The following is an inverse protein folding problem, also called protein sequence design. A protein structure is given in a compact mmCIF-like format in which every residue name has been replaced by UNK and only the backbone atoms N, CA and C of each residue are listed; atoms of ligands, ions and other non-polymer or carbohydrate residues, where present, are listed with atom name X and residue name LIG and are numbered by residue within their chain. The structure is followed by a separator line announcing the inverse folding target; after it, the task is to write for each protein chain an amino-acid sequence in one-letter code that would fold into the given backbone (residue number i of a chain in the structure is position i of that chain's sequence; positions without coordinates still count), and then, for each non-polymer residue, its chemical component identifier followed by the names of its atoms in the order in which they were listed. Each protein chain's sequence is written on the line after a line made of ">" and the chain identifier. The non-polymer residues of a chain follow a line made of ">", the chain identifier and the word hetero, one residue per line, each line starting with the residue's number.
data_IF_550102043122
#
_entry.id   IF_550102043122
#
_cell.length_a   1.000
_cell.length_b   1.000
_cell.length_c   1.000
_cell.angle_alpha   90.00
_cell.angle_beta   90.00
_cell.angle_gamma   90.00
#
_symmetry.space_group_name_H-M   'P 1'
#
loop_
_entity.id
_entity.type
_entity.pdbx_description
1 polymer ?
#
# COMPACT_ATOMS: atom_id res chain seq x y z
N UNK A 1 17.70 -9.01 17.80
CA UNK A 1 17.46 -7.86 16.87
C UNK A 1 16.00 -8.82 16.82
N UNK A 2 14.92 -8.11 16.38
CA UNK A 2 13.41 -9.08 16.11
C UNK A 2 13.88 -8.61 14.59
N UNK A 3 13.50 -9.95 13.71
CA UNK A 3 13.44 -9.97 12.77
C UNK A 3 12.04 -9.06 11.53
N UNK A 4 12.08 -8.36 10.39
CA UNK A 4 11.04 -8.00 9.88
C UNK A 4 10.03 -8.78 10.06
N UNK A 5 10.45 -10.06 9.50
CA UNK A 5 9.00 -10.93 10.15
C UNK A 5 8.39 -11.22 11.08
N UNK A 6 8.95 -10.52 12.01
CA UNK A 6 8.32 -10.59 13.51
C UNK A 6 7.55 -9.14 14.13
N UNK A 7 7.41 -8.54 13.26
CA UNK A 7 6.94 -7.44 12.94
C UNK A 7 4.95 -7.01 13.28
N UNK A 8 4.37 -6.38 13.22
CA UNK A 8 3.17 -6.42 13.16
C UNK A 8 2.65 -5.32 11.83
N UNK A 9 1.82 -5.65 11.17
CA UNK A 9 1.00 -4.65 10.11
C UNK A 9 0.29 -3.42 10.60
N UNK A 10 0.63 -2.61 10.23
CA UNK A 10 0.19 -1.14 10.73
C UNK A 10 -1.12 -0.73 11.02
N UNK A 11 -2.24 -1.33 10.29
CA UNK A 11 -3.74 -1.81 10.61
C UNK A 11 -3.92 -2.57 11.75
N UNK A 12 -3.01 -2.58 13.03
CA UNK A 12 -3.31 -3.27 14.65
C UNK A 12 -4.38 -4.28 14.16
N UNK A 13 -4.10 -5.47 13.22
CA UNK A 13 -4.87 -7.18 13.01
C UNK A 13 -4.10 -7.87 14.48
N UNK A 14 -4.85 -7.25 15.44
CA UNK A 14 -4.76 -8.02 16.96
C UNK A 14 -3.81 -9.38 17.13
N UNK A 15 -2.59 -8.61 17.10
CA UNK A 15 -1.13 -9.19 17.45
C UNK A 15 -0.66 -10.46 16.13
N UNK A 16 -1.27 -10.55 15.05
CA UNK A 16 -0.67 -10.76 13.62
C UNK A 16 0.38 -10.71 13.71
N UNK A 17 1.37 -11.49 13.41
CA UNK A 17 3.12 -11.12 12.65
C UNK A 17 2.79 -11.23 11.08
N UNK A 18 3.89 -10.50 10.72
CA UNK A 18 3.54 -10.07 9.29
C UNK A 18 4.05 -11.40 8.42
N UNK A 19 4.76 -12.06 9.16
CA UNK A 19 5.00 -14.00 8.78
C UNK A 19 3.64 -14.25 8.48
N UNK A 20 2.60 -14.15 9.57
CA UNK A 20 1.38 -15.02 8.88
C UNK A 20 0.39 -13.99 8.18
N UNK A 21 0.50 -13.00 8.64
CA UNK A 21 -0.33 -12.28 8.15
C UNK A 21 -0.18 -12.00 6.25
N UNK A 22 1.39 -12.31 5.74
CA UNK A 22 1.15 -12.49 4.61
C UNK A 22 1.64 -13.93 3.89
N UNK A 23 1.72 -15.11 4.70
CA UNK A 23 2.71 -15.93 4.80
C UNK A 23 2.54 -16.82 3.33
N UNK A 24 1.37 -16.40 2.41
CA UNK A 24 0.87 -17.16 1.25
C UNK A 24 0.70 -15.93 0.39
N UNK A 25 1.39 -14.60 0.72
CA UNK A 25 1.52 -13.37 -0.14
C UNK A 25 2.40 -13.69 -1.39
N UNK A 26 1.68 -13.26 -2.43
CA UNK A 26 2.11 -13.50 -3.50
C UNK A 26 2.26 -11.89 -4.47
N UNK A 27 3.67 -11.18 -4.90
CA UNK A 27 3.61 -9.92 -4.70
C UNK A 27 4.55 -10.27 -6.35
N UNK A 28 3.81 -9.56 -7.31
CA UNK A 28 4.43 -8.92 -8.94
C UNK A 28 4.53 -7.88 -9.05
N UNK A 29 5.75 -7.16 -9.42
CA UNK A 29 6.09 -5.93 -10.27
C UNK A 29 7.29 -6.04 -10.61
N UNK A 30 7.21 -4.91 -11.62
CA UNK A 30 8.65 -5.52 -12.53
C UNK A 30 8.79 -4.02 -13.34
N UNK A 31 7.61 -2.65 -13.17
CA UNK A 31 8.05 -1.49 -13.69
C UNK A 31 6.70 -0.42 -13.07
N UNK A 32 7.55 0.53 -12.95
CA UNK A 32 6.55 1.48 -11.98
C UNK A 32 5.33 2.38 -13.28
N UNK A 33 4.28 2.82 -12.86
CA UNK A 33 3.21 2.93 -14.13
C UNK A 33 2.80 4.53 -13.32
N UNK A 34 2.83 5.86 -14.03
CA UNK A 34 2.41 7.11 -13.32
C UNK A 34 1.22 7.23 -13.42
N UNK A 35 0.02 6.81 -11.79
CA UNK A 35 -1.42 7.57 -12.01
C UNK A 35 -1.59 8.99 -12.68
N UNK A 36 -2.60 9.39 -12.89
CA UNK A 36 -2.93 10.65 -13.17
C UNK A 36 -2.43 11.89 -12.62
N UNK A 37 -1.92 12.94 -12.87
CA UNK A 37 -1.62 14.07 -12.46
C UNK A 37 -2.38 15.31 -11.68
N UNK A 38 -3.74 15.07 -11.55
CA UNK A 38 -4.87 16.24 -11.21
C UNK A 38 -5.41 15.82 -10.20
N UNK A 39 -5.52 15.77 -9.11
CA UNK A 39 -6.23 15.80 -8.22
C UNK A 39 -5.51 16.15 -6.83
N UNK A 40 -6.31 17.31 -5.77
CA UNK A 40 -5.56 17.67 -4.56
C UNK A 40 -5.50 16.88 -3.40
N UNK A 41 -4.73 17.13 -3.07
CA UNK A 41 -4.12 16.44 -1.32
C UNK A 41 -5.08 15.69 -1.02
N UNK A 42 -5.06 14.62 -0.95
CA UNK A 42 -5.66 13.51 -0.02
C UNK A 42 -6.87 12.82 -1.13
N UNK A 43 -6.28 12.89 -2.54
CA UNK A 43 -6.97 12.19 -3.47
C UNK A 43 -6.47 11.01 -2.94
N UNK A 44 -7.32 9.88 -3.62
CA UNK A 44 -6.66 8.26 -3.62
C UNK A 44 -5.74 8.11 -4.60
N UNK A 45 -4.97 7.67 -4.14
CA UNK A 45 -3.74 6.83 -5.28
C UNK A 45 -3.90 6.49 -6.35
N UNK A 46 -4.77 5.34 -6.41
CA UNK A 46 -5.40 4.34 -7.24
C UNK A 46 -6.66 3.97 -7.08
N UNK A 47 -7.41 3.76 -7.98
CA UNK A 47 -8.66 3.38 -8.08
C UNK A 47 -8.86 1.78 -7.91
N UNK A 48 -9.97 0.94 -7.93
CA UNK A 48 -9.72 -0.43 -7.59
C UNK A 48 -9.70 -0.99 -8.90
N UNK A 49 -9.95 -0.55 -9.90
CA UNK A 49 -9.80 -0.81 -11.26
C UNK A 49 -8.31 -1.19 -11.60
N UNK A 50 -7.51 -0.12 -11.07
CA UNK A 50 -6.33 0.12 -11.37
C UNK A 50 -5.48 -0.79 -10.44
N UNK A 51 -5.90 -0.66 -9.40
CA UNK A 51 -5.17 -2.01 -8.63
C UNK A 51 -5.09 -3.65 -8.83
N UNK A 52 -6.64 -3.92 -9.83
CA UNK A 52 -6.87 -5.07 -10.61
C UNK A 52 -5.85 -5.12 -12.04
N UNK A 53 -5.88 -4.11 -12.58
CA UNK A 53 -4.78 -4.42 -14.17
C UNK A 53 -3.55 -4.23 -13.12
N UNK A 54 -2.79 -3.70 -12.24
CA UNK A 54 -1.31 -3.38 -12.01
C UNK A 54 -1.30 -4.69 -11.58
N UNK A 55 -1.98 -5.89 -10.35
CA UNK A 55 -2.12 -6.63 -10.05
C UNK A 55 -1.26 -7.97 -10.61
N UNK A 56 -2.60 -7.88 -11.73
CA UNK A 56 -2.51 -8.63 -13.54
C UNK A 56 -1.49 -8.33 -13.98
N UNK A 57 -0.76 -7.32 -14.20
CA UNK A 57 0.51 -7.34 -15.04
C UNK A 57 1.76 -6.90 -14.35
N UNK A 58 2.02 -7.08 -13.13
CA UNK A 58 2.87 -6.66 -12.40
C UNK A 58 3.33 -5.66 -12.42
N UNK A 59 2.19 -4.57 -12.24
CA UNK A 59 2.85 -2.67 -11.92
C UNK A 59 3.22 -2.14 -10.69
N UNK A 60 3.83 -1.45 -10.36
CA UNK A 60 3.52 -0.86 -9.20
C UNK A 60 3.05 1.03 -9.63
N UNK A 61 2.36 1.40 -8.75
CA UNK A 61 1.71 2.31 -9.09
C UNK A 61 2.20 3.56 -8.78
N UNK A 62 2.92 4.48 -8.86
CA UNK A 62 3.41 5.94 -8.78
C UNK A 62 2.57 7.22 -8.78
N UNK A 63 2.34 7.71 -8.02
CA UNK A 63 1.89 9.06 -8.08
C UNK A 63 2.48 10.42 -7.24
N UNK A 64 3.01 11.28 -7.61
CA UNK A 64 3.89 12.52 -7.35
C UNK A 64 2.32 13.26 -7.24
N UNK A 65 2.81 13.72 -5.80
CA UNK A 65 2.19 15.75 -5.64
C UNK A 65 2.32 16.50 -5.54
N UNK A 66 1.82 17.80 -5.93
CA UNK A 66 2.32 19.00 -6.16
C UNK A 66 3.05 18.97 -5.04
N UNK A 67 3.71 18.70 -3.92
CA UNK A 67 4.10 19.45 -2.47
C UNK A 67 5.24 18.27 -2.60
N UNK A 68 5.88 18.24 -3.20
CA UNK A 68 7.00 17.19 -3.29
C UNK A 68 7.12 16.27 -2.22
N UNK A 69 6.29 15.23 -2.85
CA UNK A 69 5.74 13.46 -2.23
C UNK A 69 5.52 13.14 -2.90
N UNK A 70 6.07 11.44 -2.92
CA UNK A 70 5.82 10.60 -3.94
C UNK A 70 5.11 9.16 -3.28
N UNK A 71 3.66 9.06 -3.25
CA UNK A 71 3.36 7.54 -2.98
C UNK A 71 3.11 6.96 -3.89
N UNK A 72 4.39 5.58 -3.80
CA UNK A 72 4.14 4.26 -4.55
C UNK A 72 3.30 3.43 -4.14
N UNK A 73 2.02 2.64 -4.68
CA UNK A 73 1.78 1.06 -4.31
C UNK A 73 2.28 0.17 -4.82
N UNK A 74 2.65 -1.13 -4.50
CA UNK A 74 1.96 -2.21 -4.79
C UNK A 74 1.60 -3.24 -4.68
N UNK A 75 0.35 -3.44 -5.54
CA UNK A 75 -0.48 -4.15 -4.87
C UNK A 75 -0.45 -5.80 -4.67
N UNK A 76 -0.69 -6.38 -3.32
CA UNK A 76 -0.47 -7.56 -2.77
C UNK A 76 -1.39 -8.55 -3.10
N UNK A 77 -1.30 -10.25 -3.48
CA UNK A 77 -2.77 -10.82 -3.50
C UNK A 77 -1.91 -11.76 -1.84
N UNK A 78 -3.47 -11.84 -1.02
CA UNK A 78 -2.67 -12.62 -0.01
C UNK A 78 -2.99 -14.33 -0.26
N UNK A 79 -3.87 -14.60 -1.32
CA UNK A 79 -3.81 -16.13 -1.26
C UNK A 79 -3.38 -17.00 -2.13
N UNK A 80 -2.29 -16.04 -2.47
CA UNK A 80 -0.73 -16.77 -3.69
C UNK A 80 -1.47 -16.83 -5.14
N UNK A 81 -0.34 -16.81 -5.49
CA UNK A 81 -0.46 -16.86 -7.26
C UNK A 81 -1.53 -17.62 -8.50
N UNK A 82 -1.57 -18.64 -7.72
CA UNK A 82 -3.00 -19.35 -8.62
C UNK A 82 -4.13 -19.37 -7.95
N UNK A 83 -4.20 -18.68 -7.40
CA UNK A 83 -5.90 -18.44 -6.93
C UNK A 83 -6.47 -17.08 -7.36
N UNK A 84 -7.78 -17.50 -7.84
CA UNK A 84 -8.85 -16.48 -8.19
C UNK A 84 -8.31 -15.00 -7.97
N UNK A 85 -7.78 -13.86 -8.32
CA UNK A 85 -8.14 -12.75 -7.63
C UNK A 85 -9.39 -12.30 -7.38
N UNK A 86 -9.50 -11.82 -6.23
CA UNK A 86 -10.86 -11.10 -5.74
C UNK A 86 -10.50 -10.28 -5.38
N UNK A 87 -11.53 -8.77 -4.60
CA UNK A 87 -10.54 -7.94 -3.96
C UNK A 87 -10.51 -8.29 -2.36
N UNK A 88 -11.18 -8.76 -1.69
CA UNK A 88 -11.03 -9.53 -0.62
C UNK A 88 -9.80 -10.11 0.01
N UNK A 89 -9.44 -10.65 -1.07
CA UNK A 89 -7.85 -10.95 -1.09
C UNK A 89 -6.74 -10.15 -1.31
N UNK A 90 -7.21 -9.25 -1.87
CA UNK A 90 -5.65 -8.29 -2.21
C UNK A 90 -5.62 -7.28 -1.17
N UNK A 91 -4.54 -6.79 -1.39
CA UNK A 91 -4.25 -5.77 -0.12
C UNK A 91 -2.85 -5.25 -0.98
N UNK A 92 -1.96 -3.83 -0.13
CA UNK A 92 -1.06 -3.14 -1.23
C UNK A 92 0.16 -2.98 0.04
N UNK A 93 1.29 -2.71 -0.70
CA UNK A 93 2.31 -1.91 0.46
C UNK A 93 2.27 -0.49 -0.39
N UNK A 94 1.95 0.61 0.77
CA UNK A 94 2.21 1.80 0.48
C UNK A 94 3.19 2.28 0.96
N UNK A 95 4.45 2.93 0.00
CA UNK A 95 5.49 3.52 0.15
C UNK A 95 5.41 5.12 0.05
N UNK A 96 5.81 6.15 0.98
CA UNK A 96 5.98 7.19 0.83
C UNK A 96 6.60 7.55 0.78
N UNK A 97 7.36 8.76 0.28
CA UNK A 97 8.41 9.51 0.06
C UNK A 97 8.40 10.75 0.15
N UNK A 98 8.34 11.42 1.23
CA UNK A 98 8.10 12.85 1.02
C UNK A 98 9.48 13.53 1.57
N UNK A 99 9.62 14.91 0.57
CA UNK A 99 10.66 15.47 0.85
C UNK A 99 11.37 15.89 2.79
N UNK A 100 12.03 15.53 3.28
CA UNK A 100 12.54 16.49 4.61
C UNK A 100 12.55 17.78 4.50
N UNK A 101 11.49 18.36 5.24
CA UNK A 101 11.36 19.82 5.38
C UNK A 101 11.98 19.95 6.59
N UNK A 102 12.36 21.06 6.88
CA UNK A 102 13.58 21.61 8.10
C UNK A 102 12.30 21.58 9.27
N UNK A 103 10.87 21.40 8.92
CA UNK A 103 9.69 21.52 10.37
C UNK A 103 8.70 19.78 10.04
N UNK A 104 9.48 18.64 9.35
CA UNK A 104 8.31 18.10 9.59
C UNK A 104 8.69 16.78 11.05
N UNK A 105 7.33 16.71 11.07
CA UNK A 105 6.89 16.18 12.29
C UNK A 105 6.93 14.75 12.00
N UNK A 106 7.56 14.09 13.09
CA UNK A 106 6.63 12.40 12.66
C UNK A 106 5.60 11.96 12.59
N UNK A 107 4.82 12.70 12.69
CA UNK A 107 3.17 12.01 12.29
C UNK A 107 3.20 13.05 10.86
N UNK A 108 3.66 14.01 10.15
CA UNK A 108 3.41 14.61 8.97
C UNK A 108 4.18 13.82 8.15
N UNK A 109 5.50 12.66 8.68
CA UNK A 109 6.02 11.82 7.66
C UNK A 109 5.39 10.21 7.73
N UNK A 110 4.35 9.66 8.71
CA UNK A 110 4.09 8.62 8.20
C UNK A 110 3.01 8.70 7.21
N UNK A 111 3.33 7.12 6.82
CA UNK A 111 1.74 7.44 4.99
C UNK A 111 0.52 6.90 6.26
N UNK A 112 -0.11 7.35 5.17
CA UNK A 112 -1.61 7.15 5.08
C UNK A 112 -2.60 6.41 3.95
N UNK A 113 -2.63 4.84 4.71
CA UNK A 113 -3.20 4.56 4.02
C UNK A 113 -4.63 4.43 3.62
N UNK A 114 -5.51 5.86 4.06
CA UNK A 114 -6.37 5.84 3.78
C UNK A 114 -6.10 6.74 1.78
N UNK A 115 -4.72 7.17 1.50
CA UNK A 115 -5.21 7.18 0.30
C UNK A 115 -4.69 5.92 -1.03
N UNK A 116 -5.51 4.83 -0.47
CA UNK A 116 -5.47 3.17 -1.04
C UNK A 116 -6.91 3.63 -1.20
N UNK A 117 -7.42 3.73 -2.78
CA UNK A 117 -8.40 3.88 -3.29
C UNK A 117 -9.14 2.42 -3.43
N UNK A 118 -8.57 1.27 -3.40
CA UNK A 118 -9.55 -0.18 -3.29
C UNK A 118 -9.15 -0.78 -1.95
N UNK A 119 -9.18 -0.19 -1.08
CA UNK A 119 -9.57 -0.74 0.17
C UNK A 119 -10.91 0.29 1.17
N UNK A 120 -11.46 -0.58 1.14
CA UNK A 120 -13.30 -0.61 1.52
C UNK A 120 -12.68 0.14 3.01
N UNK A 121 -13.34 1.51 2.94
CA UNK A 121 -13.13 2.03 4.65
C UNK A 121 -14.29 1.59 5.37
N UNK A 122 -14.87 -0.09 5.24
CA UNK A 122 -15.74 -0.19 5.94
C UNK A 122 -15.45 -0.81 7.13
N UNK A 123 -16.26 -1.03 8.35
CA UNK A 123 -15.79 -1.06 9.75
C UNK A 123 -15.02 -2.21 10.19
N UNK A 124 -15.11 -3.31 9.24
CA UNK A 124 -14.37 -4.85 9.43
C UNK A 124 -13.48 -4.85 8.49
N UNK A 125 -12.73 -4.18 7.74
CA UNK A 125 -11.54 -4.49 7.12
C UNK A 125 -10.36 -4.50 7.70
N UNK A 126 -10.10 -5.91 7.79
CA UNK A 126 -8.97 -6.97 8.53
C UNK A 126 -7.81 -7.12 7.26
N UNK A 127 -7.45 -6.58 6.51
CA UNK A 127 -6.72 -6.81 5.57
C UNK A 127 -5.21 -5.94 6.15
N UNK A 128 -4.06 -6.62 5.67
CA UNK A 128 -3.17 -6.09 6.52
C UNK A 128 -2.33 -5.15 5.40
N UNK A 129 -1.93 -4.24 6.34
CA UNK A 129 -1.10 -2.78 5.28
C UNK A 129 0.23 -2.72 5.93
N UNK A 130 0.81 -2.71 5.03
CA UNK A 130 2.21 -1.99 5.25
C UNK A 130 2.51 -0.44 4.64
N UNK A 131 3.32 0.44 5.78
CA UNK A 131 3.69 1.36 5.26
C UNK A 131 4.87 1.45 5.58
N UNK A 132 5.80 2.04 4.31
CA UNK A 132 6.94 2.60 4.27
C UNK A 132 7.45 4.03 4.29
N UNK A 133 7.75 4.59 5.08
CA UNK A 133 8.53 5.95 4.93
C UNK A 133 9.50 6.13 4.87
N UNK A 134 9.77 6.92 3.83
CA UNK A 134 11.78 6.97 3.59
C UNK A 134 11.49 8.56 3.65
#
# INVERSE_FOLDING_TARGET
>A
MKSVLECHPDDDLAGTMLKDAFEVAWVRFAHFVQAGSDNGEGAQVVSIEMAWLAMRWGIGIQRAFRHASMHIVIPVLLSGKDEKMVEKKMTAILVSVKNKSDHATLGSLKADPSLLGFLPKAVADHRPIISLVM
#
